data_IF_973571785186
#
_entry.id   IF_973571785186
#
_cell.length_a   1.000
_cell.length_b   1.000
_cell.length_c   1.000
_cell.angle_alpha   90.00
_cell.angle_beta   90.00
_cell.angle_gamma   90.00
#
_symmetry.space_group_name_H-M   'P 1'
#
loop_
_entity.id
_entity.type
_entity.pdbx_description
1 polymer ?
#
# COMPACT_ATOMS: atom_id res chain seq x y z
N UNK A 1 -7.76 -6.71 -15.02
CA UNK A 1 -9.06 -5.32 -15.24
C UNK A 1 -9.20 -4.64 -14.44
N UNK A 2 -8.75 -3.49 -14.83
CA UNK A 2 -8.85 -2.57 -13.91
C UNK A 2 -9.87 -1.98 -13.42
N UNK A 3 -10.72 -2.16 -12.62
CA UNK A 3 -12.28 -1.28 -12.03
C UNK A 3 -11.40 -0.18 -11.42
N UNK A 4 -10.98 1.11 -12.11
CA UNK A 4 -10.90 1.90 -11.95
C UNK A 4 -11.71 3.28 -12.60
N UNK A 5 -12.89 3.09 -12.32
CA UNK A 5 -13.65 4.58 -13.11
C UNK A 5 -13.54 5.45 -12.51
N UNK A 6 -12.95 6.43 -13.12
CA UNK A 6 -12.97 7.93 -12.67
C UNK A 6 -14.40 8.23 -12.96
N UNK A 7 -15.17 8.75 -12.26
CA UNK A 7 -16.15 9.62 -12.72
C UNK A 7 -16.58 10.96 -11.96
N UNK A 8 -16.08 11.82 -13.72
CA UNK A 8 -16.08 12.68 -13.46
C UNK A 8 -17.24 13.25 -14.55
N UNK A 9 -18.11 13.41 -13.53
CA UNK A 9 -19.77 13.33 -13.68
C UNK A 9 -20.40 14.45 -12.70
N UNK A 10 -20.98 15.63 -12.87
CA UNK A 10 -21.84 16.11 -11.90
C UNK A 10 -23.00 15.73 -11.42
N UNK A 11 -23.26 14.99 -10.24
CA UNK A 11 -24.30 14.33 -9.70
C UNK A 11 -24.45 15.26 -8.91
N UNK A 12 -25.89 16.34 -9.39
CA UNK A 12 -26.24 17.06 -7.75
C UNK A 12 -27.69 15.96 -7.70
N UNK A 13 -27.01 15.19 -6.41
CA UNK A 13 -27.80 14.04 -5.77
C UNK A 13 -27.76 14.36 -4.11
N UNK A 14 -28.30 15.19 -3.69
CA UNK A 14 -28.74 15.09 -2.02
C UNK A 14 -27.19 14.45 -1.28
N UNK A 15 -26.52 15.63 -0.74
CA UNK A 15 -25.28 15.26 -0.09
C UNK A 15 -25.92 14.98 1.32
N UNK A 16 -25.52 13.90 2.09
CA UNK A 16 -25.92 13.32 2.83
C UNK A 16 -24.63 14.04 4.08
N UNK A 17 -25.20 14.98 4.91
CA UNK A 17 -24.10 15.32 5.28
C UNK A 17 -23.81 14.36 6.14
N UNK A 18 -21.91 13.71 6.30
CA UNK A 18 -21.94 12.66 6.96
C UNK A 18 -21.36 13.60 8.11
N UNK A 19 -22.37 13.83 9.36
CA UNK A 19 -22.10 14.15 10.32
C UNK A 19 -20.48 13.58 10.83
N UNK A 20 -19.59 14.71 11.00
CA UNK A 20 -18.22 14.33 11.46
C UNK A 20 -18.29 14.97 13.35
N UNK A 21 -17.85 14.06 13.69
CA UNK A 21 -18.77 14.11 15.57
C UNK A 21 -16.82 14.42 15.85
N UNK A 22 -16.04 14.26 15.05
CA UNK A 22 -14.29 14.57 15.19
C UNK A 22 -14.47 15.99 15.89
N UNK A 23 -15.24 17.14 15.30
CA UNK A 23 -15.23 18.37 15.78
C UNK A 23 -15.94 19.14 16.95
N UNK A 24 -16.87 17.89 17.46
CA UNK A 24 -17.59 18.24 18.82
C UNK A 24 -16.63 17.55 19.80
N UNK A 25 -15.89 18.86 20.84
CA UNK A 25 -15.45 18.05 21.77
C UNK A 25 -13.89 17.54 21.77
N UNK A 26 -12.98 17.81 20.58
CA UNK A 26 -11.83 17.12 20.11
C UNK A 26 -10.98 17.11 21.30
N UNK A 27 -10.04 16.22 21.08
CA UNK A 27 -9.19 16.38 22.22
C UNK A 27 -7.98 17.44 21.57
N UNK A 28 -7.32 18.50 22.02
CA UNK A 28 -6.88 19.66 21.50
C UNK A 28 -5.47 18.89 20.89
N UNK A 29 -4.97 18.18 21.40
CA UNK A 29 -3.70 17.53 20.73
C UNK A 29 -4.01 16.66 19.30
N UNK A 30 -4.94 16.43 18.89
CA UNK A 30 -5.64 16.56 17.86
C UNK A 30 -6.22 17.51 17.00
N UNK A 31 -7.07 18.09 17.56
CA UNK A 31 -7.59 19.13 16.62
C UNK A 31 -6.10 20.52 16.38
N UNK A 32 -5.54 21.04 16.96
CA UNK A 32 -4.13 21.24 17.18
C UNK A 32 -3.32 20.88 15.63
N UNK A 33 -3.92 19.58 15.24
CA UNK A 33 -3.43 19.33 13.85
C UNK A 33 -3.94 19.63 12.21
N UNK A 34 -5.10 20.63 12.59
CA UNK A 34 -6.07 20.90 11.57
C UNK A 34 -6.16 22.72 12.15
N UNK A 35 -6.18 23.22 13.21
CA UNK A 35 -6.79 24.59 13.34
C UNK A 35 -5.77 25.16 14.58
N UNK A 36 -4.76 26.11 14.16
CA UNK A 36 -4.15 26.58 14.90
C UNK A 36 -4.82 28.10 15.25
N UNK A 37 -4.74 28.59 16.57
CA UNK A 37 -5.75 29.54 17.24
C UNK A 37 -4.81 30.69 17.37
N UNK A 38 -5.76 31.76 16.60
CA UNK A 38 -5.23 33.71 17.36
C UNK A 38 -4.72 33.93 18.13
N UNK A 39 -5.59 32.96 19.36
CA UNK A 39 -4.83 33.21 20.94
C UNK A 39 -4.39 32.18 21.36
N UNK A 40 -3.24 32.41 21.94
CA UNK A 40 -2.59 31.49 22.30
C UNK A 40 -2.96 30.39 23.68
N UNK A 41 -3.86 30.67 24.04
CA UNK A 41 -4.63 30.11 25.27
C UNK A 41 -5.85 29.65 25.10
N UNK A 42 -5.83 29.36 23.57
CA UNK A 42 -7.01 28.93 22.96
C UNK A 42 -6.47 26.87 22.26
N UNK A 43 -5.06 26.99 22.47
CA UNK A 43 -4.69 25.92 22.13
C UNK A 43 -5.27 24.44 22.81
N UNK A 44 -5.09 24.92 24.64
CA UNK A 44 -5.81 24.42 25.47
C UNK A 44 -4.80 22.83 25.54
N UNK A 45 -3.53 23.36 25.14
CA UNK A 45 -2.50 22.09 25.25
C UNK A 45 -1.99 22.37 26.23
N UNK A 46 -1.23 21.26 27.21
CA UNK A 46 -0.43 21.43 28.29
C UNK A 46 0.65 22.46 28.10
N UNK A 47 1.52 22.01 26.89
CA UNK A 47 2.49 22.44 26.44
C UNK A 47 2.33 23.14 25.00
N UNK A 48 1.63 24.91 25.22
CA UNK A 48 1.41 25.24 23.47
C UNK A 48 2.65 25.37 22.69
N UNK A 49 2.35 25.62 21.71
CA UNK A 49 3.37 25.27 20.29
C UNK A 49 3.57 26.33 19.75
N UNK A 50 4.91 27.20 18.91
CA UNK A 50 4.15 28.50 18.34
C UNK A 50 3.73 28.25 16.73
N UNK A 51 3.38 28.90 16.11
CA UNK A 51 3.04 29.43 14.55
C UNK A 51 3.94 27.98 13.86
N UNK A 52 5.32 28.09 14.09
CA UNK A 52 6.38 27.77 13.50
C UNK A 52 5.92 26.11 13.71
N UNK A 53 6.06 25.93 14.67
CA UNK A 53 5.93 24.35 14.90
C UNK A 53 4.86 24.06 14.53
N UNK A 54 3.52 24.55 14.42
CA UNK A 54 2.13 24.20 13.35
C UNK A 54 2.72 23.90 11.96
N UNK A 55 3.53 24.83 11.59
CA UNK A 55 3.75 24.90 9.97
C UNK A 55 4.23 23.57 9.94
N UNK A 56 5.24 23.04 10.63
CA UNK A 56 6.29 22.18 10.34
C UNK A 56 5.43 20.50 10.81
N UNK A 57 4.24 20.43 11.54
CA UNK A 57 3.35 19.58 11.47
C UNK A 57 2.46 18.55 10.47
N UNK A 58 3.26 17.40 10.39
CA UNK A 58 1.91 16.36 9.19
C UNK A 58 0.62 16.59 9.20
N UNK A 59 0.19 17.06 7.86
CA UNK A 59 -1.30 17.61 7.23
C UNK A 59 -1.71 16.09 7.63
N UNK A 60 -3.02 16.23 8.56
CA UNK A 60 -3.61 14.98 8.77
C UNK A 60 -4.92 15.53 8.80
N UNK A 61 -5.75 14.61 8.56
CA UNK A 61 -7.36 15.02 8.33
C UNK A 61 -8.38 13.91 9.80
N UNK A 62 -9.41 14.26 9.97
CA UNK A 62 -9.94 13.93 11.19
C UNK A 62 -9.93 12.83 11.51
N UNK A 63 -10.32 11.71 9.69
CA UNK A 63 -10.46 10.28 9.70
C UNK A 63 -9.32 9.30 10.41
N UNK A 64 -7.75 10.41 10.20
CA UNK A 64 -6.39 9.45 10.88
C UNK A 64 -7.05 9.18 12.41
N UNK A 65 -6.81 10.07 13.07
CA UNK A 65 -7.34 10.36 14.55
C UNK A 65 -8.83 8.89 14.73
N UNK A 66 -9.49 9.28 13.83
CA UNK A 66 -11.04 8.15 13.88
C UNK A 66 -10.60 6.91 13.85
N UNK A 67 -9.41 6.30 12.70
CA UNK A 67 -8.90 5.51 12.67
C UNK A 67 -8.10 5.33 13.92
N UNK A 68 -7.08 5.37 14.63
CA UNK A 68 -6.16 5.77 15.62
C UNK A 68 -5.29 5.26 14.88
N UNK A 69 -4.89 5.94 14.19
CA UNK A 69 -3.46 6.47 13.12
C UNK A 69 -2.78 6.99 14.24
N UNK A 70 -1.17 6.87 14.53
CA UNK A 70 -0.26 7.76 14.87
C UNK A 70 0.66 7.82 14.60
N UNK A 71 1.46 8.79 14.14
CA UNK A 71 3.23 8.41 13.87
C UNK A 71 3.79 8.04 15.05
N UNK A 72 4.79 6.66 14.05
CA UNK A 72 5.98 6.16 15.07
C UNK A 72 6.82 6.81 15.68
N UNK A 73 7.07 7.99 14.96
CA UNK A 73 8.27 9.05 15.39
C UNK A 73 7.44 10.25 16.15
N UNK A 74 7.78 10.88 16.82
CA UNK A 74 6.99 12.14 17.47
C UNK A 74 7.92 13.64 16.86
N UNK A 75 9.15 12.85 16.06
CA UNK A 75 9.46 14.37 15.45
C UNK A 75 9.24 14.38 13.72
N UNK A 76 7.68 13.58 13.30
CA UNK A 76 7.59 13.43 12.29
C UNK A 76 7.18 14.80 11.73
N UNK A 77 7.78 15.39 10.55
CA UNK A 77 7.37 16.58 9.78
C UNK A 77 6.39 16.68 8.70
N UNK A 78 5.47 17.93 8.12
CA UNK A 78 5.00 17.87 6.82
C UNK A 78 5.93 17.46 5.98
N UNK A 79 7.09 18.24 5.94
CA UNK A 79 8.54 18.13 5.20
C UNK A 79 9.18 16.88 5.57
N UNK A 80 9.28 16.16 4.43
CA UNK A 80 10.48 14.91 4.69
C UNK A 80 11.54 15.36 3.42
N UNK A 81 12.88 15.12 3.78
CA UNK A 81 13.69 14.53 2.59
C UNK A 81 14.16 13.79 2.77
N UNK A 82 14.49 13.47 1.31
CA UNK A 82 15.30 12.47 1.02
C UNK A 82 16.54 11.69 1.44
N UNK A 83 16.79 10.73 2.05
CA UNK A 83 18.25 9.90 2.42
C UNK A 83 19.61 10.34 1.08
N UNK A 84 20.83 10.31 1.18
CA UNK A 84 22.03 10.12 0.16
C UNK A 84 21.76 9.36 -1.16
N UNK A 85 20.16 8.33 -0.85
CA UNK A 85 20.28 7.18 -1.99
C UNK A 85 19.06 7.97 -2.56
N UNK A 86 18.39 8.90 -2.22
CA UNK A 86 17.18 9.52 -2.43
C UNK A 86 15.97 9.08 -2.30
N UNK A 87 15.67 8.19 -1.38
CA UNK A 87 14.62 7.65 -0.56
C UNK A 87 14.24 8.43 0.54
N UNK A 88 12.82 8.41 1.14
CA UNK A 88 12.43 9.01 2.47
C UNK A 88 11.30 7.86 2.66
N UNK A 89 10.79 7.31 3.97
CA UNK A 89 9.73 6.31 4.37
C UNK A 89 8.91 6.93 5.21
N UNK A 90 7.85 7.20 5.22
CA UNK A 90 6.95 7.49 5.63
C UNK A 90 6.30 6.47 6.53
N UNK A 91 6.28 6.42 7.93
CA UNK A 91 5.62 5.22 8.85
C UNK A 91 4.10 5.61 9.66
N UNK A 92 3.24 4.87 9.40
CA UNK A 92 1.99 5.03 10.23
C UNK A 92 1.56 3.67 11.42
N UNK A 93 1.64 3.95 12.67
CA UNK A 93 1.33 2.89 13.39
C UNK A 93 -0.47 3.51 13.31
N UNK A 94 -0.79 1.84 13.19
CA UNK A 94 -2.12 1.42 13.48
C UNK A 94 -2.76 0.95 14.64
N UNK A 95 -3.71 0.75 15.36
CA UNK A 95 -4.22 0.16 16.56
C UNK A 95 -3.82 -1.65 16.32
N UNK A 96 -4.04 -2.14 17.51
CA UNK A 96 -3.76 -3.80 16.95
C UNK A 96 -5.23 -4.44 16.20
N UNK A 97 -6.47 -3.98 16.50
CA UNK A 97 -8.01 -4.12 16.26
C UNK A 97 -8.26 -3.86 14.84
N UNK A 98 -7.51 -2.76 14.52
CA UNK A 98 -7.61 -2.46 12.83
C UNK A 98 -6.87 -2.75 11.68
N UNK A 99 -5.79 -4.02 12.00
CA UNK A 99 -5.09 -4.26 11.38
C UNK A 99 -5.62 -5.21 10.35
N UNK A 100 -6.57 -5.89 10.93
CA UNK A 100 -7.46 -6.59 9.71
C UNK A 100 -8.37 -6.56 8.83
N UNK A 101 -8.70 -4.76 9.27
CA UNK A 101 -9.68 -4.59 8.03
C UNK A 101 -9.27 -2.69 7.27
N UNK A 102 -8.48 -2.60 8.07
CA UNK A 102 -7.76 -1.35 7.50
C UNK A 102 -6.83 -1.25 6.44
N UNK A 103 -6.98 -1.10 5.18
CA UNK A 103 -6.44 -0.93 3.88
C UNK A 103 -6.09 0.63 3.65
N UNK A 104 -4.63 0.69 3.02
CA UNK A 104 -4.60 1.78 2.16
C UNK A 104 -3.98 1.93 0.90
N UNK A 105 -4.29 3.11 0.26
CA UNK A 105 -3.71 3.85 -0.61
C UNK A 105 -3.29 4.88 -0.54
N UNK A 106 -2.48 5.31 -1.69
CA UNK A 106 -1.54 6.26 -1.61
C UNK A 106 -1.35 7.12 -3.10
N UNK A 107 -1.76 8.99 -3.38
CA UNK A 107 -1.18 9.00 -4.18
C UNK A 107 0.20 9.88 -4.58
N UNK A 108 0.98 9.68 -5.63
CA UNK A 108 2.27 10.72 -5.59
C UNK A 108 2.40 11.72 -6.64
N UNK A 109 2.59 12.56 -6.40
CA UNK A 109 2.47 13.71 -7.57
C UNK A 109 3.56 14.65 -7.44
N UNK A 110 3.69 14.98 -8.90
CA UNK A 110 4.98 16.29 -8.61
C UNK A 110 4.50 17.49 -7.11
N UNK A 111 5.03 18.12 -6.86
CA UNK A 111 4.51 19.01 -5.41
C UNK A 111 4.04 20.74 -6.08
N UNK A 112 4.54 20.91 -7.49
CA UNK A 112 4.40 22.02 -7.84
C UNK A 112 3.56 22.35 -8.84
N UNK A 113 3.14 20.82 -9.27
CA UNK A 113 2.39 20.68 -10.59
C UNK A 113 1.50 19.16 -10.34
N UNK A 114 -0.28 18.87 -11.36
CA UNK A 114 -0.20 18.23 -11.09
C UNK A 114 0.35 16.60 -11.74
N UNK A 115 1.24 16.83 -12.40
CA UNK A 115 1.68 15.51 -12.96
C UNK A 115 2.44 14.29 -12.04
N UNK A 116 1.48 13.10 -12.84
CA UNK A 116 1.49 11.90 -11.97
C UNK A 116 2.57 10.92 -12.35
N UNK A 117 3.40 11.35 -13.61
CA UNK A 117 4.54 10.66 -13.95
C UNK A 117 5.40 11.26 -14.64
N UNK A 118 6.95 10.36 -14.56
CA UNK A 118 8.05 10.93 -14.66
C UNK A 118 8.37 9.86 -15.69
N UNK A 119 9.38 10.36 -17.31
CA UNK A 119 9.75 9.73 -18.24
C UNK A 119 8.97 8.39 -18.59
N UNK A 120 7.62 8.99 -18.79
CA UNK A 120 6.31 8.13 -19.46
C UNK A 120 5.88 6.44 -18.48
N UNK A 121 6.88 6.80 -16.87
CA UNK A 121 6.33 5.89 -15.92
C UNK A 121 5.62 6.13 -14.99
N UNK A 122 4.45 6.04 -14.09
CA UNK A 122 3.61 6.50 -13.09
C UNK A 122 4.02 6.19 -11.88
N UNK A 123 4.41 7.63 -11.30
CA UNK A 123 4.93 8.01 -10.04
C UNK A 123 4.44 6.62 -9.17
N UNK A 124 3.59 6.37 -9.19
CA UNK A 124 3.22 4.85 -8.00
C UNK A 124 4.28 3.60 -8.18
N UNK A 125 4.86 3.57 -9.04
CA UNK A 125 6.11 2.91 -9.10
C UNK A 125 7.22 3.21 -8.55
N UNK A 126 7.68 4.53 -7.84
CA UNK A 126 8.23 4.73 -6.92
C UNK A 126 8.01 5.04 -5.98
N UNK A 127 6.76 4.17 -5.09
CA UNK A 127 6.87 3.92 -3.67
C UNK A 127 6.46 2.87 -3.54
N UNK A 128 7.24 2.20 -2.56
CA UNK A 128 6.89 0.70 -1.90
C UNK A 128 6.03 0.78 -0.98
N UNK A 129 4.56 0.75 -1.32
CA UNK A 129 3.79 0.72 0.10
C UNK A 129 4.09 -1.14 1.20
N UNK A 130 4.26 -1.02 2.23
CA UNK A 130 4.33 -2.66 2.98
C UNK A 130 3.60 -2.22 4.18
N UNK A 131 3.80 -3.18 4.81
CA UNK A 131 2.57 -3.56 6.29
C UNK A 131 3.51 -4.80 6.89
N UNK A 132 4.51 -3.96 8.16
CA UNK A 132 4.67 -5.40 9.05
C UNK A 132 4.36 -5.02 10.35
N UNK A 133 3.87 -5.83 11.14
CA UNK A 133 3.48 -5.65 12.10
C UNK A 133 1.75 -4.46 12.33
N UNK A 134 1.97 -3.56 13.14
CA UNK A 134 0.88 -2.44 13.25
C UNK A 134 1.37 -1.18 12.23
N UNK A 135 2.50 -1.41 11.49
CA UNK A 135 2.44 0.00 10.70
C UNK A 135 2.97 -0.31 9.34
N UNK A 136 2.15 0.37 8.67
CA UNK A 136 2.10 0.60 7.38
C UNK A 136 3.42 1.76 6.41
N UNK A 137 4.29 1.58 5.99
CA UNK A 137 5.49 2.14 5.73
C UNK A 137 5.20 2.68 3.93
N UNK A 138 5.51 3.69 3.59
CA UNK A 138 5.75 4.23 2.48
C UNK A 138 6.99 4.88 1.82
N UNK A 139 7.62 3.92 1.37
CA UNK A 139 9.35 4.62 1.24
C UNK A 139 9.06 4.66 -0.18
N UNK A 140 9.35 5.95 -0.27
CA UNK A 140 9.23 6.98 -1.82
C UNK A 140 10.71 7.14 -2.53
N UNK A 141 10.78 6.53 -3.23
CA UNK A 141 12.03 6.31 -3.68
C UNK A 141 11.81 7.68 -5.39
N UNK A 142 12.81 9.14 -4.91
CA UNK A 142 12.87 9.62 -5.88
C UNK A 142 13.10 9.94 -7.44
N UNK A 143 12.45 9.92 -8.03
CA UNK A 143 12.57 9.45 -9.55
C UNK A 143 13.81 10.74 -9.82
N UNK A 144 13.73 11.84 -9.73
CA UNK A 144 14.29 13.04 -9.91
C UNK A 144 14.63 14.67 -8.85
N UNK A 145 15.34 15.05 -8.94
CA UNK A 145 15.15 16.01 -7.89
C UNK A 145 13.89 16.95 -7.70
N UNK A 146 13.73 17.29 -6.61
CA UNK A 146 12.61 18.24 -6.67
C UNK A 146 11.69 17.66 -5.43
N UNK A 147 10.31 18.25 -5.44
CA UNK A 147 9.40 18.14 -4.74
C UNK A 147 8.07 17.29 -5.05
N UNK A 148 7.52 16.06 -4.43
CA UNK A 148 6.77 15.85 -4.51
C UNK A 148 5.87 15.85 -3.31
N UNK A 149 4.56 15.63 -3.68
CA UNK A 149 2.77 15.32 -2.68
C UNK A 149 2.54 13.90 -2.55
N UNK A 150 2.91 13.40 -1.70
CA UNK A 150 2.84 12.30 -1.02
C UNK A 150 1.41 12.19 -0.27
N UNK A 151 0.05 12.13 -1.02
CA UNK A 151 -1.33 11.94 0.07
C UNK A 151 -1.75 10.31 0.34
N UNK A 152 -1.78 10.06 1.41
CA UNK A 152 -2.56 8.83 1.95
C UNK A 152 -3.61 8.86 2.04
N UNK A 153 -4.21 7.04 1.55
CA UNK A 153 -5.62 7.20 2.01
C UNK A 153 -5.59 6.35 3.22
N UNK A 154 -7.02 5.88 3.66
CA UNK A 154 -7.43 4.88 4.32
C UNK A 154 -8.80 4.15 4.49
N UNK A 155 -9.29 3.05 4.15
CA UNK A 155 -10.51 2.89 4.49
C UNK A 155 -10.80 1.40 4.88
N UNK A 156 -11.37 1.06 6.27
CA UNK A 156 -11.81 0.53 7.09
C UNK A 156 -12.59 -0.81 6.02
N UNK A 157 -12.59 -1.75 5.64
CA UNK A 157 -12.84 -2.77 4.71
C UNK A 157 -12.93 -4.24 5.33
N UNK A 158 -13.91 -4.92 5.85
CA UNK A 158 -13.75 -6.22 6.08
C UNK A 158 -13.06 -6.94 5.41
N UNK A 159 -12.49 -8.56 5.37
CA UNK A 159 -12.15 -9.65 4.32
C UNK A 159 -12.93 -9.67 3.57
N UNK A 160 -13.58 -9.94 3.91
CA UNK A 160 -15.40 -10.41 3.21
C UNK A 160 -15.76 -9.30 1.74
N UNK A 161 -15.91 -8.33 2.27
CA UNK A 161 -16.36 -6.82 1.39
C UNK A 161 -14.89 -6.59 0.84
N UNK A 162 -14.13 -6.64 0.75
CA UNK A 162 -12.64 -6.90 0.16
C UNK A 162 -12.68 -7.62 -0.70
N UNK A 163 -13.14 -9.29 -0.57
CA UNK A 163 -13.44 -10.22 -1.20
C UNK A 163 -14.47 -9.84 -2.45
N UNK A 164 -15.41 -9.10 -2.21
CA UNK A 164 -16.62 -9.00 -3.36
C UNK A 164 -16.21 -8.23 -4.68
N UNK A 165 -15.02 -7.61 -4.59
CA UNK A 165 -14.39 -6.49 -6.15
C UNK A 165 -14.85 -5.36 -6.16
N UNK A 166 -15.82 -5.33 -4.83
CA UNK A 166 -16.82 -3.84 -5.68
C UNK A 166 -15.89 -2.51 -5.05
N UNK A 167 -16.02 -1.58 -5.57
CA UNK A 167 -15.19 -0.63 -5.62
C UNK A 167 -15.10 0.56 -4.24
N UNK A 168 -13.64 0.54 -3.86
CA UNK A 168 -13.32 0.93 -2.48
C UNK A 168 -13.46 2.25 -2.72
N UNK A 169 -14.21 2.57 -1.68
CA UNK A 169 -14.26 4.55 -1.26
C UNK A 169 -12.76 4.90 -0.53
N UNK A 170 -11.59 5.54 -0.70
CA UNK A 170 -10.71 5.88 0.37
C UNK A 170 -10.96 7.13 0.30
N UNK A 171 -10.76 7.45 1.18
CA UNK A 171 -10.64 9.13 2.16
C UNK A 171 -9.14 9.66 2.58
N UNK A 172 -8.75 10.75 2.41
CA UNK A 172 -6.85 10.86 2.32
C UNK A 172 -7.03 11.35 3.79
N UNK A 173 -6.31 10.90 4.57
CA UNK A 173 -5.94 10.62 5.94
C UNK A 173 -4.70 11.66 6.29
N UNK A 174 -4.02 11.79 5.69
CA UNK A 174 -2.92 12.31 5.81
C UNK A 174 -1.74 13.20 4.79
N UNK A 175 -1.21 13.73 4.62
CA UNK A 175 -0.39 14.58 3.08
C UNK A 175 1.32 15.26 3.69
N UNK A 176 2.05 14.43 3.25
CA UNK A 176 3.50 14.67 3.54
C UNK A 176 3.80 15.57 1.79
N UNK A 177 4.98 16.69 1.92
CA UNK A 177 5.84 17.04 0.99
C UNK A 177 7.51 16.08 0.95
N UNK A 178 7.63 15.54 0.36
CA UNK A 178 8.82 15.05 0.13
C UNK A 178 9.69 15.69 -1.14
N UNK A 179 11.02 16.10 -0.23
CA UNK A 179 11.99 17.07 -0.79
C UNK A 179 13.01 16.22 -1.20
N UNK A 180 13.82 16.40 -2.99
CA UNK A 180 14.47 15.52 -2.88
C UNK A 180 15.61 16.31 -3.10
N UNK A 181 16.95 17.02 -2.79
CA UNK A 181 17.68 17.76 -2.97
C UNK A 181 18.68 17.58 -4.31
N UNK A 182 18.91 16.35 -4.27
CA UNK A 182 20.22 15.96 -5.30
C UNK A 182 20.13 14.00 -5.41
N UNK A 183 20.41 13.82 -6.23
CA UNK A 183 20.21 12.31 -6.60
C UNK A 183 21.79 12.22 -6.83
N UNK A 184 22.46 11.45 -6.35
CA UNK A 184 23.39 10.97 -6.75
C UNK A 184 23.86 9.54 -7.42
N UNK A 185 22.51 9.21 -7.70
CA UNK A 185 21.97 7.68 -8.58
C UNK A 185 20.69 7.57 -9.22
N UNK A 186 19.98 7.63 -10.56
CA UNK A 186 19.09 6.81 -11.24
C UNK A 186 18.63 6.12 -10.12
N UNK A 187 17.49 6.54 -10.01
CA UNK A 187 16.00 6.03 -9.46
C UNK A 187 15.37 4.73 -10.22
N UNK A 188 15.68 3.70 -10.48
CA UNK A 188 14.65 3.05 -11.24
C UNK A 188 13.12 2.35 -10.32
N UNK A 189 12.01 2.83 -11.50
CA UNK A 189 10.98 2.37 -11.05
C UNK A 189 10.67 0.67 -10.46
N UNK A 190 10.18 0.66 -9.35
CA UNK A 190 9.55 -0.77 -8.76
C UNK A 190 9.11 -1.83 -10.37
N UNK A 191 9.24 -3.02 -10.49
CA UNK A 191 8.43 -3.70 -11.17
C UNK A 191 7.59 -3.93 -11.24
N UNK A 192 6.57 -3.91 -12.58
CA UNK A 192 5.03 -3.48 -12.82
C UNK A 192 4.59 -4.62 -12.38
N UNK A 193 4.14 -4.62 -10.85
CA UNK A 193 3.56 -5.73 -10.09
C UNK A 193 2.08 -5.10 -9.76
N UNK A 194 0.91 -5.60 -10.07
CA UNK A 194 -0.11 -5.38 -8.99
C UNK A 194 -0.60 -4.69 -8.40
N UNK A 195 -1.00 -3.36 -8.25
CA UNK A 195 -1.58 -2.62 -6.99
C UNK A 195 -1.69 -3.10 -6.20
N UNK A 196 -1.53 -1.93 -4.55
CA UNK A 196 -1.51 -2.53 -3.54
C UNK A 196 -0.27 -2.74 -2.78
N UNK A 197 -0.50 -2.88 -1.48
CA UNK A 197 0.96 -3.47 -0.72
C UNK A 197 1.57 -4.58 -1.33
N UNK A 198 3.12 -4.31 -1.06
CA UNK A 198 4.20 -5.17 -0.86
C UNK A 198 4.13 -6.19 0.13
N UNK A 199 4.50 -7.20 0.31
CA UNK A 199 4.96 -8.23 1.01
C UNK A 199 3.37 -9.14 1.39
N UNK A 200 3.54 -10.21 2.29
CA UNK A 200 2.69 -11.40 2.77
C UNK A 200 1.14 -10.76 3.57
N UNK A 201 1.42 -10.00 4.16
CA UNK A 201 0.26 -9.23 4.76
C UNK A 201 -0.81 -9.28 4.25
N UNK A 202 -1.22 -9.09 3.09
CA UNK A 202 -2.76 -9.13 2.41
C UNK A 202 -2.81 -10.81 2.18
N UNK A 203 -1.98 -11.26 2.04
CA UNK A 203 -1.79 -13.00 1.35
C UNK A 203 -2.46 -13.31 3.32
N UNK A 204 -1.73 -13.43 4.01
CA UNK A 204 -2.54 -13.66 5.71
C UNK A 204 -3.62 -13.22 5.91
N UNK A 205 -3.66 -12.26 5.90
CA UNK A 205 -4.87 -11.04 6.06
C UNK A 205 -6.43 -12.03 5.45
N UNK A 206 -6.06 -11.92 4.16
CA UNK A 206 -7.17 -12.32 2.97
C UNK A 206 -7.74 -13.98 2.89
N UNK A 207 -6.43 -14.55 2.78
CA UNK A 207 -6.42 -15.46 2.51
C UNK A 207 -6.03 -16.91 3.69
N UNK A 208 -5.52 -16.17 4.63
CA UNK A 208 -5.25 -17.35 5.16
C UNK A 208 -3.65 -17.93 5.10
N UNK A 209 -3.52 -17.19 4.03
CA UNK A 209 -1.66 -17.71 3.41
C UNK A 209 -0.47 -17.08 4.25
N UNK A 210 -0.09 -18.20 5.17
CA UNK A 210 0.85 -17.49 6.08
C UNK A 210 2.25 -17.80 5.15
N UNK A 211 3.59 -16.95 5.79
CA UNK A 211 4.63 -17.25 4.91
C UNK A 211 5.03 -17.40 6.11
N UNK A 212 6.35 -18.74 5.68
CA UNK A 212 6.92 -19.91 6.38
C UNK A 212 8.59 -18.94 6.40
N UNK A 213 9.36 -18.75 5.00
CA UNK A 213 10.28 -18.28 4.38
C UNK A 213 10.50 -16.87 5.02
N UNK A 214 9.81 -16.17 4.09
CA UNK A 214 10.22 -14.90 3.59
C UNK A 214 8.66 -14.00 4.78
N UNK A 215 9.25 -13.09 5.29
CA UNK A 215 7.78 -12.40 6.36
C UNK A 215 7.84 -11.15 5.66
N UNK A 216 9.27 -10.52 4.77
CA UNK A 216 9.52 -9.38 4.44
C UNK A 216 8.95 -8.68 3.31
N UNK A 217 8.56 -8.13 2.65
CA UNK A 217 8.44 -7.52 1.47
C UNK A 217 9.41 -7.58 0.23
N UNK A 218 10.77 -7.10 0.92
CA UNK A 218 12.36 -7.32 0.37
C UNK A 218 12.85 -8.44 0.08
N UNK A 219 13.06 -9.24 -0.50
CA UNK A 219 14.17 -10.05 -0.65
C UNK A 219 15.56 -9.88 -1.22
N UNK A 220 16.52 -10.38 -0.53
CA UNK A 220 17.34 -10.57 -1.33
C UNK A 220 18.34 -12.13 -1.69
N UNK A 221 17.89 -12.15 -2.88
CA UNK A 221 18.15 -14.09 -3.87
C UNK A 221 19.72 -13.78 -4.45
N UNK A 222 20.07 -15.51 -4.25
CA UNK A 222 21.07 -15.73 -5.29
C UNK A 222 20.40 -15.77 -6.27
N UNK A 223 20.95 -17.37 -7.50
CA UNK A 223 20.34 -16.93 -8.46
C UNK A 223 18.64 -17.81 -8.65
N UNK A 224 18.53 -18.57 -7.58
CA UNK A 224 17.26 -19.97 -7.46
C UNK A 224 16.76 -19.10 -5.84
N UNK A 225 15.36 -18.83 -5.32
CA UNK A 225 14.68 -18.31 -4.32
C UNK A 225 13.56 -19.50 -4.41
N UNK A 226 13.17 -19.83 -3.18
CA UNK A 226 11.95 -20.84 -2.74
C UNK A 226 11.28 -19.75 -1.81
N UNK A 227 10.22 -19.34 -1.66
CA UNK A 227 8.61 -19.30 -1.33
C UNK A 227 7.83 -20.06 -0.37
N UNK A 228 7.98 -20.61 0.57
CA UNK A 228 7.18 -21.17 1.30
C UNK A 228 6.05 -20.60 2.50
N UNK A 229 4.96 -21.17 1.71
CA UNK A 229 3.21 -19.95 2.45
C UNK A 229 2.93 -22.11 3.32
N UNK A 230 2.37 -21.93 4.55
CA UNK A 230 1.18 -22.81 5.24
C UNK A 230 -0.02 -22.05 4.83
N UNK A 231 -0.98 -22.50 4.31
CA UNK A 231 -2.56 -22.59 4.22
C UNK A 231 -3.07 -22.51 5.74
N UNK A 232 -3.46 -22.02 6.33
CA UNK A 232 -4.35 -21.87 7.63
C UNK A 232 -5.91 -22.47 7.69
N UNK A 233 -6.54 -22.07 6.09
CA UNK A 233 -7.68 -22.68 5.43
C UNK A 233 -7.38 -23.32 4.22
N UNK A 234 -8.09 -23.88 3.73
CA UNK A 234 -8.21 -24.85 2.35
C UNK A 234 -8.15 -23.49 1.39
N UNK A 235 -7.48 -23.04 0.50
CA UNK A 235 -7.10 -22.76 -0.57
C UNK A 235 -7.14 -23.51 -1.96
N UNK A 236 -7.38 -23.23 -3.27
CA UNK A 236 -7.71 -23.83 -4.68
C UNK A 236 -6.98 -22.81 -5.55
N UNK A 237 -6.38 -23.38 -6.41
CA UNK A 237 -4.83 -22.93 -7.43
C UNK A 237 -4.72 -22.03 -7.57
N UNK A 238 -3.27 -22.07 -7.30
CA UNK A 238 -1.94 -20.85 -7.15
C UNK A 238 -1.98 -20.55 -8.76
N UNK A 239 -0.93 -18.81 -8.77
CA UNK A 239 -0.66 -18.68 -9.74
C UNK A 239 0.51 -17.86 -9.57
N UNK A 240 1.61 -17.61 -9.73
CA UNK A 240 2.69 -16.91 -9.68
C UNK A 240 3.42 -16.37 -11.21
N UNK A 241 3.46 -14.81 -11.72
CA UNK A 241 3.97 -14.05 -12.17
C UNK A 241 5.18 -13.01 -12.11
N UNK A 242 6.12 -13.30 -12.69
CA UNK A 242 7.15 -12.84 -12.54
C UNK A 242 7.51 -11.45 -13.69
N UNK A 243 8.13 -10.50 -12.83
CA UNK A 243 8.59 -9.16 -13.63
C UNK A 243 9.82 -8.77 -13.80
N UNK A 244 10.08 -8.47 -15.03
CA UNK A 244 11.25 -7.41 -14.59
C UNK A 244 11.46 -6.04 -15.59
N UNK A 245 11.32 -5.29 -15.19
CA UNK A 245 11.91 -3.96 -16.16
C UNK A 245 12.26 -4.26 -17.19
N UNK A 246 11.70 -3.94 -18.25
CA UNK A 246 12.20 -3.79 -19.90
C UNK A 246 12.15 -5.17 -20.50
N UNK A 247 11.48 -6.57 -19.22
CA UNK A 247 11.68 -7.82 -19.81
C UNK A 247 10.30 -8.03 -20.31
N UNK A 248 9.29 -8.26 -21.51
CA UNK A 248 7.98 -8.90 -21.71
C UNK A 248 8.15 -10.62 -20.40
N UNK A 249 6.75 -10.42 -19.84
CA UNK A 249 6.37 -11.14 -18.72
C UNK A 249 6.45 -12.65 -18.89
N UNK A 250 5.71 -13.01 -20.28
CA UNK A 250 6.02 -13.87 -21.66
C UNK A 250 7.21 -14.71 -21.28
N UNK A 251 7.88 -14.24 -21.27
CA UNK A 251 9.58 -14.70 -21.29
C UNK A 251 9.82 -15.12 -19.79
N UNK A 252 9.04 -14.74 -18.73
CA UNK A 252 9.72 -15.00 -17.30
C UNK A 252 9.02 -16.18 -17.05
N UNK A 253 7.75 -16.57 -17.60
CA UNK A 253 6.70 -17.10 -17.05
C UNK A 253 7.29 -19.03 -16.63
N UNK A 254 8.30 -19.05 -17.60
CA UNK A 254 8.75 -20.06 -17.60
C UNK A 254 9.95 -20.55 -16.09
N UNK A 255 10.19 -19.26 -15.35
CA UNK A 255 11.12 -19.28 -14.44
C UNK A 255 10.41 -19.62 -13.05
N UNK A 256 9.38 -19.34 -12.89
CA UNK A 256 8.15 -19.02 -11.91
C UNK A 256 7.48 -20.47 -11.91
N UNK A 257 7.43 -21.59 -11.33
CA UNK A 257 6.58 -22.92 -10.77
C UNK A 257 6.32 -22.68 -9.54
N UNK A 258 4.88 -23.83 -9.17
CA UNK A 258 4.87 -23.65 -7.32
C UNK A 258 4.35 -25.23 -7.86
N UNK A 259 4.39 -25.65 -6.36
CA UNK A 259 3.87 -26.87 -5.83
C UNK A 259 2.93 -26.88 -4.63
N UNK A 260 1.61 -27.59 -4.69
CA UNK A 260 1.24 -27.81 -3.33
C UNK A 260 1.28 -29.03 -2.90
N UNK A 261 1.97 -29.26 -1.65
CA UNK A 261 1.60 -30.08 -0.97
C UNK A 261 1.24 -29.94 0.43
N UNK A 262 -0.10 -30.72 0.63
CA UNK A 262 -0.55 -31.00 2.03
C UNK A 262 -1.41 -29.28 2.17
N UNK A 263 -1.01 -28.62 3.29
CA UNK A 263 -1.31 -27.64 3.93
C UNK A 263 -0.61 -26.23 3.37
N UNK A 264 0.90 -26.87 2.53
CA UNK A 264 2.67 -25.71 2.50
C UNK A 264 2.10 -25.42 0.54
N UNK A 265 2.30 -24.36 0.19
CA UNK A 265 2.26 -24.08 -0.80
C UNK A 265 3.77 -23.67 -0.92
N UNK A 266 4.72 -23.88 -2.59
CA UNK A 266 6.24 -24.03 -2.74
C UNK A 266 6.24 -23.02 -3.70
N UNK A 267 6.89 -21.79 -3.90
CA UNK A 267 6.74 -20.77 -5.34
C UNK A 267 8.42 -21.13 -5.51
N UNK A 268 8.86 -21.62 -6.55
CA UNK A 268 10.06 -21.92 -7.23
C UNK A 268 10.29 -20.57 -7.63
N UNK A 269 11.65 -19.92 -7.75
CA UNK A 269 11.77 -18.84 -9.00
C UNK A 269 13.13 -18.82 -9.25
N UNK A 270 14.11 -19.20 -10.51
CA UNK A 270 15.09 -19.13 -11.07
C UNK A 270 15.76 -17.85 -11.54
N UNK A 271 16.43 -17.03 -11.23
CA UNK A 271 16.84 -15.75 -11.84
C UNK A 271 17.73 -15.82 -13.21
N UNK A 272 16.93 -15.40 -14.21
CA UNK A 272 18.30 -15.52 -15.80
C UNK A 272 18.50 -14.83 -15.38
N UNK A 273 19.24 -13.18 -15.38
CA UNK A 273 20.43 -12.81 -14.66
C UNK A 273 20.13 -12.09 -13.56
N UNK A 274 21.05 -11.24 -13.01
CA UNK A 274 20.99 -9.94 -12.16
C UNK A 274 20.18 -9.26 -12.33
N UNK A 275 19.49 -8.44 -10.88
CA UNK A 275 18.28 -7.54 -11.28
C UNK A 275 17.77 -7.34 -10.37
N UNK A 276 16.79 -6.71 -10.17
CA UNK A 276 15.28 -6.29 -9.37
C UNK A 276 14.07 -6.61 -9.92
N UNK A 277 13.23 -7.77 -9.43
CA UNK A 277 12.40 -8.85 -10.04
C UNK A 277 10.88 -8.19 -9.39
N UNK A 278 9.71 -8.48 -9.61
CA UNK A 278 8.52 -8.46 -9.09
C UNK A 278 7.62 -9.81 -9.14
N UNK A 279 7.37 -9.89 -7.80
CA UNK A 279 6.46 -11.25 -7.93
C UNK A 279 5.26 -11.63 -7.42
N UNK A 280 4.36 -11.33 -8.31
CA UNK A 280 3.30 -11.70 -8.05
C UNK A 280 2.37 -13.01 -7.79
N UNK A 281 1.56 -13.15 -7.02
CA UNK A 281 0.86 -14.71 -6.49
C UNK A 281 -0.54 -14.14 -6.54
N UNK A 282 -1.34 -14.99 -6.78
CA UNK A 282 -2.70 -15.08 -7.07
C UNK A 282 -3.22 -16.27 -6.77
N UNK A 283 -4.53 -16.38 -5.99
CA UNK A 283 -5.41 -17.61 -5.60
C UNK A 283 -6.39 -17.44 -5.51
N UNK A 284 -7.30 -18.33 -5.25
CA UNK A 284 -8.87 -18.44 -4.95
C UNK A 284 -9.32 -19.28 -3.46
N UNK A 285 -10.11 -18.52 -2.79
CA UNK A 285 -10.75 -20.00 -1.65
C UNK A 285 -11.57 -21.02 -2.14
N UNK A 286 -11.18 -21.97 -1.69
CA UNK A 286 -12.01 -23.17 -2.29
C UNK A 286 -13.32 -22.99 -1.83
N UNK A 287 -14.30 -22.85 -2.68
CA UNK A 287 -15.46 -23.14 -2.86
C UNK A 287 -16.01 -21.61 -1.83
N UNK A 288 -15.17 -20.64 -3.09
CA UNK A 288 -15.87 -19.11 -2.77
C UNK A 288 -17.25 -19.07 -2.59
N UNK A 289 -17.98 -17.93 -2.49
CA UNK A 289 -19.61 -17.55 -2.84
C UNK A 289 -19.80 -17.75 -4.13
N UNK A 290 -20.73 -18.73 -4.07
CA UNK A 290 -21.42 -18.61 -5.63
C UNK A 290 -21.86 -17.38 -5.67
N UNK A 291 -21.82 -16.61 -6.83
CA UNK A 291 -22.41 -15.46 -7.40
C UNK A 291 -23.87 -16.25 -7.75
N UNK A 292 -24.70 -15.45 -7.00
CA UNK A 292 -26.26 -15.70 -7.08
C UNK A 292 -26.93 -15.00 -8.35
N UNK A 293 -26.15 -15.08 -9.72
CA UNK A 293 -27.11 -14.90 -10.65
C UNK A 293 -28.59 -14.35 -10.74
N UNK A 294 -29.34 -13.60 -10.78
CA UNK A 294 -30.64 -12.85 -10.56
C UNK A 294 -31.38 -13.94 -11.60
N UNK A 295 -30.55 -14.75 -12.77
CA UNK A 295 -31.21 -15.86 -13.58
C UNK A 295 -30.57 -17.33 -13.52
N UNK A 296 -31.29 -17.77 -12.56
CA UNK A 296 -31.41 -19.16 -12.66
C UNK A 296 -30.28 -20.41 -12.91
N UNK A 297 -29.47 -20.08 -13.29
CA UNK A 297 -28.37 -20.72 -14.32
C UNK A 297 -27.28 -21.19 -12.91
N UNK A 298 -26.96 -22.70 -12.41
CA UNK A 298 -26.33 -22.68 -11.52
C UNK A 298 -24.90 -23.28 -12.15
N UNK A 299 -24.26 -22.77 -13.22
CA UNK A 299 -22.64 -22.88 -13.48
C UNK A 299 -21.86 -22.75 -12.20
N UNK A 300 -20.69 -23.42 -11.96
CA UNK A 300 -19.92 -23.21 -11.25
C UNK A 300 -18.86 -21.84 -11.69
N UNK A 301 -19.29 -20.87 -11.93
CA UNK A 301 -18.63 -20.37 -12.25
C UNK A 301 -17.32 -20.13 -11.71
N UNK A 302 -16.05 -20.83 -12.55
CA UNK A 302 -14.96 -20.46 -11.74
C UNK A 302 -14.34 -19.00 -11.34
N UNK A 303 -14.37 -18.81 -10.35
CA UNK A 303 -14.20 -17.48 -9.72
C UNK A 303 -12.71 -17.32 -10.22
N UNK A 304 -12.28 -15.84 -10.14
CA UNK A 304 -10.87 -15.04 -10.74
C UNK A 304 -10.05 -15.22 -9.89
N UNK A 305 -9.17 -16.00 -10.40
CA UNK A 305 -7.76 -15.52 -9.25
C UNK A 305 -7.14 -14.32 -8.56
N UNK A 306 -7.27 -14.33 -7.63
CA UNK A 306 -7.36 -12.89 -6.64
C UNK A 306 -5.66 -12.90 -6.36
N UNK A 307 -5.14 -11.32 -6.54
CA UNK A 307 -3.96 -11.32 -6.23
C UNK A 307 -4.05 -11.14 -4.51
N UNK A 308 -3.13 -11.77 -4.08
CA UNK A 308 -3.01 -11.73 -2.89
C UNK A 308 -1.84 -11.39 -1.81
N UNK A 309 -0.55 -11.83 -3.06
CA UNK A 309 0.91 -11.07 -2.42
C UNK A 309 1.65 -10.58 -3.36
N UNK A 310 2.32 -9.67 -3.00
CA UNK A 310 3.64 -9.46 -3.95
C UNK A 310 5.27 -8.94 -3.32
N UNK A 311 6.17 -9.62 -3.97
CA UNK A 311 7.49 -9.52 -3.55
C UNK A 311 8.34 -8.91 -4.28
N UNK A 312 9.29 -7.56 -3.75
CA UNK A 312 10.34 -7.11 -4.60
C UNK A 312 11.41 -7.98 -4.53
N UNK A 313 12.62 -8.10 -5.52
CA UNK A 313 13.50 -9.28 -5.16
C UNK A 313 14.38 -8.84 -6.03
N UNK A 314 15.20 -8.84 -4.87
CA UNK A 314 17.14 -8.13 -5.31
C UNK A 314 17.81 -9.72 -5.76
N UNK A 315 17.99 -9.99 -7.05
CA UNK A 315 18.81 -11.15 -7.24
C UNK A 315 20.28 -10.70 -7.76
N UNK A 316 21.51 -11.23 -6.65
CA UNK A 316 22.54 -11.54 -7.46
C UNK A 316 23.20 -12.42 -7.17
N UNK A 317 24.72 -12.79 -8.03
CA UNK A 317 25.31 -13.72 -7.27
C UNK A 317 26.56 -13.73 -6.18
N UNK A 318 26.25 -12.92 -6.14
CA UNK A 318 26.80 -12.10 -4.23
C UNK A 318 25.87 -12.83 -3.05
N UNK A 319 24.97 -13.28 -3.27
CA UNK A 319 23.91 -13.28 -2.53
C UNK A 319 23.64 -14.96 -2.15
#
# INVERSE_FOLDING_TARGET
MDAFQYNSEASFLLGWYEYDDHYFLTDPREFIYEFFPLQPDWQLLKTPITLHDFEDLPFVRSLFFRYGLYFSDPNTKAVMYTDSTGAATMRIAMPAHMQSSLIFHYNLKFYDTEGDGFDGVSLKRFVMQSVVGNVVSFRVHAPCSGAFLLDIFANAVTPREYLTGEPMKFKSVCKFKICCAELQTVMVPLPDCASGEWGPTKATRLFGLVPITHQEALIFAGRELELQFRMSRPLADFMATLHKNGVDEKRLAKYVHHSTQDDIVSFYISFPEEGQYGLDIYTRERGGPTAIHQNGSTEKEKHLLTHCCKYLINSSKRN
#
